data_IF_304647272972
#
_entry.id   IF_304647272972
#
_cell.length_a   1.000
_cell.length_b   1.000
_cell.length_c   1.000
_cell.angle_alpha   90.00
_cell.angle_beta   90.00
_cell.angle_gamma   90.00
#
_symmetry.space_group_name_H-M   'P 1'
#
loop_
_entity.id
_entity.type
_entity.pdbx_description
1 polymer ?
#
# COMPACT_ATOMS: atom_id res chain seq x y z
N UNK A 1 31.98 -8.88 13.46
CA UNK A 1 32.09 -7.93 13.56
C UNK A 1 31.25 -7.30 12.93
N UNK A 2 31.30 -7.67 11.67
CA UNK A 2 30.82 -7.15 10.30
C UNK A 2 29.25 -6.72 10.53
N UNK A 3 28.53 -7.16 11.19
CA UNK A 3 26.73 -6.63 11.96
C UNK A 3 27.29 -5.37 12.51
N UNK A 4 28.24 -5.63 13.13
CA UNK A 4 28.45 -3.90 14.03
C UNK A 4 28.83 -2.66 12.56
N UNK A 5 29.53 -2.93 12.09
CA UNK A 5 30.33 -1.77 10.86
C UNK A 5 28.87 -1.35 10.09
N UNK A 6 28.41 -2.58 9.57
CA UNK A 6 27.11 -2.35 8.43
C UNK A 6 25.85 -1.55 9.75
N UNK A 7 26.17 -1.60 10.83
CA UNK A 7 24.95 -1.11 11.76
C UNK A 7 25.28 0.42 12.03
N UNK A 8 26.39 0.78 11.99
CA UNK A 8 27.44 2.04 12.40
C UNK A 8 26.83 3.14 10.92
N UNK A 9 27.02 2.59 9.85
CA UNK A 9 26.98 2.86 8.40
C UNK A 9 25.69 3.09 8.42
N UNK A 10 24.28 2.44 8.16
CA UNK A 10 23.29 2.74 8.36
C UNK A 10 22.87 3.74 8.98
N UNK A 11 23.17 3.93 10.77
CA UNK A 11 23.07 5.06 11.53
C UNK A 11 23.39 6.63 11.05
N UNK A 12 24.63 6.16 10.51
CA UNK A 12 25.37 7.58 9.46
C UNK A 12 24.69 7.96 8.69
N UNK A 13 24.02 7.39 7.61
CA UNK A 13 23.13 7.50 6.69
C UNK A 13 21.64 8.24 6.85
N UNK A 14 21.00 7.37 8.48
CA UNK A 14 20.01 7.82 8.73
C UNK A 14 19.83 9.23 9.16
N UNK A 15 21.36 9.57 10.33
CA UNK A 15 21.28 10.70 11.41
C UNK A 15 21.16 11.95 10.33
N UNK A 16 21.99 11.64 8.86
CA UNK A 16 21.87 13.05 7.90
C UNK A 16 20.47 13.53 7.63
N UNK A 17 19.44 12.68 7.78
CA UNK A 17 18.12 13.26 7.26
C UNK A 17 17.42 14.05 8.07
N UNK A 18 17.49 15.49 8.06
CA UNK A 18 16.83 16.39 8.70
C UNK A 18 15.28 16.42 8.16
N UNK A 19 14.31 15.34 8.61
CA UNK A 19 13.16 15.61 8.16
C UNK A 19 11.70 15.25 9.41
N UNK A 20 11.01 16.10 9.39
CA UNK A 20 10.09 15.72 10.29
C UNK A 20 9.62 14.41 10.80
N UNK A 21 9.59 13.62 9.86
CA UNK A 21 9.25 12.26 10.07
C UNK A 21 10.93 11.34 10.56
N UNK A 22 11.49 11.87 11.01
CA UNK A 22 12.57 11.54 11.81
C UNK A 22 12.83 10.26 12.46
N UNK A 23 11.40 10.13 13.13
CA UNK A 23 10.82 9.09 14.03
C UNK A 23 10.85 7.71 13.27
N UNK A 24 9.97 7.99 12.13
CA UNK A 24 9.02 6.90 11.47
C UNK A 24 9.92 6.65 10.91
N UNK A 25 11.15 7.25 10.08
CA UNK A 25 12.08 6.75 9.16
C UNK A 25 13.18 5.66 9.84
N UNK A 26 13.89 6.38 11.57
CA UNK A 26 14.33 5.72 11.92
C UNK A 26 13.41 3.98 12.61
N UNK A 27 12.93 4.22 13.15
CA UNK A 27 11.26 3.05 12.77
C UNK A 27 11.49 1.87 11.58
N UNK A 28 11.00 2.59 10.80
CA UNK A 28 11.54 1.84 9.42
C UNK A 28 13.10 1.21 9.04
N UNK A 29 14.16 1.81 9.81
CA UNK A 29 15.38 1.26 9.37
C UNK A 29 15.49 -0.08 10.51
N UNK A 30 15.37 0.67 11.77
CA UNK A 30 15.64 -0.40 12.84
C UNK A 30 14.58 -1.90 12.44
N UNK A 31 13.41 -1.91 11.67
CA UNK A 31 12.81 -3.42 11.00
C UNK A 31 13.32 -3.60 10.10
N UNK A 32 13.93 -2.79 9.40
CA UNK A 32 14.93 -3.75 8.06
C UNK A 32 16.01 -3.81 8.55
N UNK A 33 16.67 -3.88 10.16
CA UNK A 33 17.30 -4.45 10.67
C UNK A 33 17.34 -6.14 11.04
N UNK A 34 15.84 -5.66 11.98
CA UNK A 34 15.72 -6.82 12.64
C UNK A 34 15.20 -7.91 11.12
N UNK A 35 14.72 -7.49 10.51
CA UNK A 35 14.37 -8.10 9.44
C UNK A 35 15.90 -9.44 8.92
N UNK A 36 16.97 -8.51 9.12
CA UNK A 36 18.46 -9.03 8.13
C UNK A 36 19.20 -10.12 9.48
N UNK A 37 18.57 -10.07 10.11
CA UNK A 37 19.20 -10.64 11.64
C UNK A 37 17.84 -12.12 11.54
N UNK A 38 16.72 -11.66 11.34
CA UNK A 38 15.80 -12.83 11.51
C UNK A 38 16.29 -13.65 10.12
N UNK A 39 16.81 -13.00 8.97
CA UNK A 39 17.29 -13.83 7.58
C UNK A 39 18.36 -15.23 8.11
N UNK A 40 19.03 -14.48 8.96
CA UNK A 40 20.60 -15.37 8.75
C UNK A 40 19.99 -16.19 10.01
N UNK A 41 19.05 -15.62 10.86
CA UNK A 41 18.37 -17.32 11.64
C UNK A 41 17.43 -17.85 11.20
N UNK A 42 16.87 -17.94 10.33
CA UNK A 42 15.73 -18.73 9.27
C UNK A 42 16.97 -19.38 8.54
N UNK A 43 18.06 -18.78 7.92
CA UNK A 43 19.11 -19.84 7.36
C UNK A 43 19.83 -21.03 8.00
N UNK A 44 19.85 -20.56 9.37
CA UNK A 44 20.74 -21.33 10.42
C UNK A 44 19.62 -22.50 10.60
N UNK A 45 18.29 -22.17 11.04
CA UNK A 45 17.46 -22.82 11.90
C UNK A 45 16.49 -22.91 10.72
N UNK A 46 16.16 -23.16 9.66
CA UNK A 46 15.26 -23.38 8.67
C UNK A 46 13.47 -23.98 8.51
N UNK A 47 13.20 -24.87 10.05
CA UNK A 47 12.07 -25.65 10.20
C UNK A 47 11.59 -24.47 11.82
N UNK A 48 12.07 -23.27 12.10
CA UNK A 48 11.55 -22.86 13.29
C UNK A 48 10.39 -21.77 12.59
N UNK A 49 9.32 -21.88 12.84
CA UNK A 49 7.72 -21.31 12.60
C UNK A 49 7.89 -19.98 12.74
N UNK A 50 8.67 -20.06 14.28
CA UNK A 50 8.47 -18.90 14.99
C UNK A 50 9.80 -17.34 14.67
N UNK A 51 10.70 -17.98 13.74
CA UNK A 51 11.54 -16.82 13.26
C UNK A 51 10.69 -16.40 11.94
N UNK A 52 9.69 -17.66 11.07
CA UNK A 52 9.46 -16.92 9.97
C UNK A 52 8.17 -16.32 10.33
N UNK A 53 7.27 -16.45 11.57
CA UNK A 53 6.45 -15.65 11.66
C UNK A 53 6.81 -13.79 12.34
N UNK A 54 7.63 -14.30 12.71
CA UNK A 54 8.64 -13.19 13.51
C UNK A 54 8.84 -12.21 11.98
N UNK A 55 9.85 -13.03 11.23
CA UNK A 55 9.98 -12.10 9.60
C UNK A 55 8.71 -11.70 8.95
N UNK A 56 7.59 -11.96 8.96
CA UNK A 56 6.39 -11.91 7.94
C UNK A 56 6.02 -10.54 9.26
N UNK A 57 5.59 -10.50 10.08
CA UNK A 57 5.51 -9.76 11.24
C UNK A 57 6.21 -8.68 10.83
N UNK A 58 7.49 -8.43 10.74
CA UNK A 58 8.84 -7.34 10.69
C UNK A 58 8.58 -6.86 8.99
N UNK A 59 8.21 -7.64 7.87
CA UNK A 59 7.57 -6.79 6.50
C UNK A 59 6.37 -6.46 6.74
N UNK A 60 5.23 -7.12 7.50
CA UNK A 60 3.78 -5.87 7.53
C UNK A 60 4.29 -4.48 8.17
N UNK A 61 5.02 -4.67 9.01
CA UNK A 61 5.49 -3.14 9.61
C UNK A 61 6.32 -2.62 8.54
N UNK A 62 7.04 -2.99 8.19
CA UNK A 62 8.16 -2.34 7.40
C UNK A 62 7.20 -1.50 5.96
N UNK A 63 6.79 -2.62 5.29
CA UNK A 63 5.66 -2.09 4.10
C UNK A 63 4.26 -1.14 5.16
N UNK A 64 3.93 -0.80 6.55
CA UNK A 64 3.05 0.06 6.96
C UNK A 64 4.12 1.48 6.72
N UNK A 65 5.39 1.45 7.59
CA UNK A 65 5.95 2.60 7.85
C UNK A 65 6.22 2.93 6.23
N UNK A 66 6.94 2.20 4.79
CA UNK A 66 7.07 2.75 4.02
C UNK A 66 5.87 3.06 2.88
N UNK A 67 4.34 2.92 3.64
CA UNK A 67 3.61 3.69 2.77
C UNK A 67 3.29 4.96 3.79
N UNK A 68 3.51 5.27 4.62
CA UNK A 68 3.88 6.60 5.72
C UNK A 68 4.83 7.59 5.29
N UNK A 69 5.65 7.01 4.85
CA UNK A 69 7.10 8.16 4.39
C UNK A 69 7.19 8.24 3.02
N UNK A 70 6.81 7.64 2.34
CA UNK A 70 6.50 7.51 0.71
C UNK A 70 8.75 7.35 0.39
N UNK A 71 8.55 6.24 1.42
CA UNK A 71 9.66 5.58 1.32
C UNK A 71 10.32 4.64 1.62
N UNK A 72 10.75 3.41 0.44
CA UNK A 72 11.02 2.25 0.59
C UNK A 72 12.28 2.09 0.86
N UNK A 73 12.75 1.04 2.02
CA UNK A 73 14.00 1.18 2.00
C UNK A 73 14.44 -0.89 1.37
N UNK A 74 15.24 -0.67 0.37
CA UNK A 74 15.33 -1.68 -0.52
C UNK A 74 16.79 -2.35 -0.15
N UNK A 75 17.17 -3.59 -0.31
CA UNK A 75 18.57 -4.17 -0.17
C UNK A 75 19.06 -4.26 -1.55
N UNK A 76 20.32 -3.56 -1.13
CA UNK A 76 20.94 -3.99 -2.53
C UNK A 76 22.00 -4.40 -2.10
N UNK A 77 23.15 -5.03 -3.14
CA UNK A 77 24.57 -5.70 -2.45
C UNK A 77 25.34 -4.21 -3.30
N UNK A 78 25.99 -4.46 -2.74
CA UNK A 78 27.51 -3.35 -3.18
C UNK A 78 28.34 -4.21 -3.81
N UNK A 79 29.11 -3.14 -4.48
CA UNK A 79 30.29 -4.20 -5.68
C UNK A 79 31.18 -5.12 -4.70
N UNK A 80 31.38 -4.75 -3.37
CA UNK A 80 31.76 -6.01 -2.48
C UNK A 80 31.11 -7.01 -1.89
N UNK A 81 29.84 -7.07 -2.22
CA UNK A 81 28.81 -8.35 -1.86
C UNK A 81 28.46 -7.71 -0.85
N UNK A 82 28.38 -6.92 0.06
CA UNK A 82 27.63 -6.54 1.26
C UNK A 82 26.49 -6.06 0.80
N UNK A 83 25.70 -6.49 1.59
CA UNK A 83 24.24 -6.37 1.84
C UNK A 83 23.87 -4.49 2.49
N UNK A 84 23.28 -3.89 1.73
CA UNK A 84 22.84 -2.25 2.48
C UNK A 84 21.68 -2.17 1.79
N UNK A 85 21.24 -0.89 2.75
CA UNK A 85 20.09 -0.40 2.82
C UNK A 85 20.01 0.79 2.11
N UNK A 86 19.09 0.88 0.42
CA UNK A 86 18.92 1.81 -0.04
C UNK A 86 17.63 2.74 -0.08
N UNK A 87 17.54 3.52 -0.11
CA UNK A 87 16.56 4.92 -0.11
C UNK A 87 16.17 4.45 -0.73
N UNK A 88 14.57 4.02 -1.78
CA UNK A 88 13.97 4.15 -2.72
C UNK A 88 12.78 5.17 -2.18
N UNK A 89 13.28 6.45 -3.06
CA UNK A 89 11.82 6.92 -3.02
C UNK A 89 10.78 6.13 -4.10
N UNK A 90 9.48 6.11 -3.00
CA UNK A 90 8.41 5.60 -4.12
C UNK A 90 7.88 6.83 -4.90
N UNK A 91 8.56 6.89 -6.37
CA UNK A 91 7.63 7.97 -7.10
C UNK A 91 6.67 7.52 -7.39
N UNK A 92 5.45 8.70 -7.18
CA UNK A 92 4.23 8.87 -6.73
C UNK A 92 3.11 8.28 -8.42
N UNK A 93 4.32 7.64 -9.70
CA UNK A 93 3.88 7.50 -10.60
C UNK A 93 2.41 6.54 -10.69
N UNK A 94 2.26 5.09 -9.31
CA UNK A 94 0.81 4.39 -9.19
C UNK A 94 0.18 4.94 -8.55
N UNK A 95 -0.40 5.96 -8.12
CA UNK A 95 -1.54 5.93 -7.66
C UNK A 95 -2.45 4.90 -6.65
N UNK A 96 -1.70 4.24 -6.48
CA UNK A 96 -2.60 2.64 -5.89
C UNK A 96 -1.90 1.93 -4.45
N UNK A 97 -1.11 2.94 -4.10
CA UNK A 97 -0.13 2.53 -3.17
C UNK A 97 -1.03 3.03 -1.42
N UNK A 98 -1.82 3.75 -1.65
CA UNK A 98 -2.11 4.68 -0.56
C UNK A 98 -3.61 3.98 0.06
N UNK A 99 -3.40 3.52 1.94
CA UNK A 99 -4.90 3.28 2.00
C UNK A 99 -5.61 4.59 2.11
N UNK A 100 -6.57 4.45 1.22
CA UNK A 100 -7.53 5.69 1.23
C UNK A 100 -8.80 5.35 1.87
N UNK A 101 -9.45 6.51 2.46
CA UNK A 101 -10.63 6.30 3.42
C UNK A 101 -11.07 7.84 2.87
N UNK A 102 -12.24 7.90 1.80
CA UNK A 102 -13.00 9.43 1.63
C UNK A 102 -14.57 8.62 1.92
N UNK A 103 -15.18 9.84 2.27
CA UNK A 103 -16.49 10.04 2.55
C UNK A 103 -16.93 11.48 2.30
N UNK A 104 -17.40 11.35 0.81
CA UNK A 104 -17.67 12.22 0.57
C UNK A 104 -19.48 12.43 0.38
N UNK A 105 -20.13 13.57 1.03
CA UNK A 105 -21.85 14.01 1.11
C UNK A 105 -21.93 15.24 -0.07
N UNK A 106 -22.56 15.00 -0.87
CA UNK A 106 -22.97 16.29 -2.27
C UNK A 106 -24.55 16.31 -1.77
N UNK A 107 -25.28 17.45 -1.35
CA UNK A 107 -26.00 17.78 -1.01
C UNK A 107 -26.72 18.65 -2.27
N UNK A 108 -28.26 18.11 -3.14
CA UNK A 108 -28.80 18.11 -4.27
C UNK A 108 -29.63 18.08 -3.78
N UNK A 109 -30.30 19.82 -3.97
CA UNK A 109 -31.66 19.91 -3.41
C UNK A 109 -32.29 19.50 -2.10
N UNK A 110 -33.27 18.15 -2.04
CA UNK A 110 -33.42 17.76 -0.49
C UNK A 110 -32.90 16.78 -0.63
N UNK A 111 -31.94 15.95 -0.75
CA UNK A 111 -31.11 14.74 -0.69
C UNK A 111 -30.19 15.06 -0.58
N UNK A 112 -29.16 13.89 -0.03
CA UNK A 112 -27.57 14.04 0.16
C UNK A 112 -27.63 12.77 -0.43
N UNK A 113 -26.66 12.59 -1.47
CA UNK A 113 -25.38 11.51 -2.06
C UNK A 113 -24.49 11.45 -1.55
N UNK A 114 -24.52 10.26 -0.82
CA UNK A 114 -23.17 9.99 -0.23
C UNK A 114 -22.41 8.39 -0.59
N UNK A 115 -20.86 9.12 -0.71
CA UNK A 115 -20.21 8.36 -1.51
C UNK A 115 -18.97 7.79 -0.56
N UNK A 116 -18.99 6.41 0.30
CA UNK A 116 -17.89 6.03 0.64
C UNK A 116 -16.80 5.50 -0.32
N UNK A 117 -15.51 5.47 0.03
CA UNK A 117 -14.66 4.92 -0.98
C UNK A 117 -13.60 4.41 0.47
N UNK A 118 -12.81 3.20 -0.11
CA UNK A 118 -12.13 2.81 0.68
C UNK A 118 -10.78 1.83 -0.04
N UNK A 119 -9.59 2.04 -0.03
CA UNK A 119 -8.47 1.77 -0.70
C UNK A 119 -7.35 1.07 0.59
N UNK A 120 -7.69 -0.23 0.15
CA UNK A 120 -6.79 -0.76 0.95
C UNK A 120 -5.68 -1.89 0.89
N UNK A 121 -4.92 -2.62 1.31
CA UNK A 121 -3.77 -3.60 0.94
C UNK A 121 -4.20 -4.72 2.27
N UNK A 122 -4.29 -5.90 1.89
CA UNK A 122 -4.69 -7.01 3.03
C UNK A 122 -3.51 -7.86 2.54
N UNK A 123 -3.09 -8.99 3.44
CA UNK A 123 -2.60 -9.98 3.17
C UNK A 123 -3.34 -11.64 3.04
N UNK A 124 -5.18 -11.26 3.12
CA UNK A 124 -5.93 -12.54 2.91
C UNK A 124 -5.96 -12.46 1.44
N UNK A 125 -6.18 -13.76 0.96
CA UNK A 125 -6.36 -14.09 -0.56
C UNK A 125 -7.47 -15.14 -0.73
N UNK A 126 -8.62 -14.86 0.83
CA UNK A 126 -9.62 -15.60 0.75
C UNK A 126 -11.02 -14.48 0.85
N UNK A 127 -11.73 -14.77 -0.20
CA UNK A 127 -12.87 -13.83 -0.15
C UNK A 127 -13.56 -13.36 1.03
N UNK A 128 -14.02 -14.18 1.90
CA UNK A 128 -14.25 -14.14 3.24
C UNK A 128 -13.82 -13.44 4.13
N UNK A 129 -12.53 -13.57 4.25
CA UNK A 129 -11.61 -12.93 5.05
C UNK A 129 -10.87 -11.48 4.21
N UNK A 130 -11.07 -11.32 3.11
CA UNK A 130 -10.76 -10.26 2.47
C UNK A 130 -12.51 -8.98 2.90
N UNK A 131 -13.62 -9.54 2.76
CA UNK A 131 -14.94 -9.02 2.93
C UNK A 131 -14.83 -9.02 4.62
N UNK A 132 -13.81 -9.65 5.47
CA UNK A 132 -13.76 -9.37 6.92
C UNK A 132 -13.41 -8.14 6.96
N UNK A 133 -12.00 -7.83 6.68
CA UNK A 133 -11.36 -6.61 6.56
C UNK A 133 -12.05 -5.72 6.05
N UNK A 134 -12.39 -5.60 5.35
CA UNK A 134 -13.55 -4.53 4.23
C UNK A 134 -14.45 -4.28 5.44
N UNK A 135 -14.94 -4.79 6.40
CA UNK A 135 -16.05 -4.99 7.74
C UNK A 135 -15.83 -3.99 8.70
N UNK A 136 -14.30 -4.95 8.81
CA UNK A 136 -13.53 -3.85 10.06
C UNK A 136 -13.58 -2.66 9.97
N UNK A 137 -12.82 -2.51 8.75
CA UNK A 137 -12.59 -1.06 8.23
C UNK A 137 -13.76 -0.35 8.64
N UNK A 138 -14.41 -0.45 7.83
CA UNK A 138 -16.27 0.07 7.37
C UNK A 138 -16.44 0.49 9.00
N UNK A 139 -16.59 0.07 9.91
CA UNK A 139 -16.63 -0.13 11.46
C UNK A 139 -15.64 0.76 11.92
N UNK A 140 -14.20 0.74 11.31
CA UNK A 140 -13.52 1.50 12.31
C UNK A 140 -14.50 3.43 11.34
N UNK A 141 -14.57 3.24 10.54
CA UNK A 141 -14.91 4.64 9.84
C UNK A 141 -16.50 5.21 10.64
N UNK A 142 -17.32 4.31 11.44
CA UNK A 142 -18.50 4.42 11.51
C UNK A 142 -17.84 5.30 13.13
N UNK A 143 -16.47 4.93 13.59
CA UNK A 143 -16.15 5.49 14.89
C UNK A 143 -15.78 6.97 14.47
N UNK A 144 -15.13 7.22 13.65
CA UNK A 144 -14.85 8.62 12.82
C UNK A 144 -15.50 9.31 12.11
N UNK A 145 -16.78 9.22 11.66
CA UNK A 145 -17.50 9.65 10.60
C UNK A 145 -17.29 11.14 10.46
N UNK A 146 -17.17 11.66 11.44
CA UNK A 146 -17.59 13.61 11.78
C UNK A 146 -16.14 13.82 11.19
N UNK A 147 -15.02 13.24 11.40
CA UNK A 147 -13.42 13.65 11.02
C UNK A 147 -13.34 13.46 9.85
N UNK A 148 -13.85 12.36 8.94
CA UNK A 148 -14.16 12.05 7.62
C UNK A 148 -14.73 12.59 6.52
N UNK A 149 -16.02 12.89 6.96
CA UNK A 149 -16.85 13.36 5.92
C UNK A 149 -16.74 14.70 5.45
N UNK A 150 -16.63 14.85 4.20
CA UNK A 150 -17.03 16.40 3.41
C UNK A 150 -18.28 16.75 2.42
N UNK A 151 -18.90 17.59 3.17
CA UNK A 151 -20.01 17.80 2.90
C UNK A 151 -19.76 19.14 1.67
N UNK A 152 -20.09 18.53 0.83
CA UNK A 152 -20.40 19.67 -0.70
C UNK A 152 -21.58 20.03 -0.31
N UNK A 153 -21.76 21.43 -0.34
CA UNK A 153 -23.22 22.34 -1.01
C UNK A 153 -23.23 22.79 -2.48
N UNK A 154 -24.13 22.63 -3.19
CA UNK A 154 -24.24 23.35 -4.53
C UNK A 154 -24.64 25.06 -4.53
N UNK A 155 -23.43 25.90 -4.32
CA UNK A 155 -23.50 27.13 -4.06
C UNK A 155 -22.04 27.75 -3.20
N UNK A 156 -21.61 26.92 -2.66
CA UNK A 156 -20.26 26.94 -2.37
C UNK A 156 -19.08 27.49 -3.33
N UNK A 157 -19.08 28.10 -4.51
CA UNK A 157 -17.73 27.83 -5.19
C UNK A 157 -16.57 28.34 -4.11
N UNK A 158 -15.48 27.57 -4.02
CA UNK A 158 -14.00 27.56 -3.74
C UNK A 158 -13.00 28.42 -4.35
N UNK A 159 -13.52 29.21 -3.30
CA UNK A 159 -12.42 30.44 -3.14
C UNK A 159 -11.83 29.75 -2.24
N UNK A 160 -11.14 28.76 -2.28
CA UNK A 160 -9.61 28.75 -2.02
C UNK A 160 -9.01 29.62 -1.97
N UNK A 161 -9.06 30.96 -1.84
CA UNK A 161 -6.93 31.75 -1.64
C UNK A 161 -7.21 32.43 -0.22
N UNK A 162 -6.39 31.34 0.14
CA UNK A 162 -5.18 31.56 1.95
C UNK A 162 -5.63 32.99 1.72
N UNK A 163 -5.81 33.55 3.40
CA UNK A 163 -5.26 33.88 4.54
C UNK A 163 -5.98 33.65 5.74
N UNK A 164 -4.80 34.33 6.82
CA UNK A 164 -5.17 34.01 8.11
C UNK A 164 -6.23 35.19 8.60
N UNK A 165 -6.91 34.58 10.05
CA UNK A 165 -7.34 35.22 10.76
C UNK A 165 -8.24 35.91 11.09
N UNK A 166 -9.74 35.38 11.26
CA UNK A 166 -10.50 35.94 12.43
C UNK A 166 -11.39 35.08 12.53
N UNK A 167 -12.13 34.76 14.41
CA UNK A 167 -12.79 33.97 14.52
C UNK A 167 -14.27 35.12 14.12
N UNK A 168 -15.25 34.54 14.60
CA UNK A 168 -16.08 35.14 15.07
C UNK A 168 -17.42 34.33 15.54
N UNK A 169 -17.41 34.73 16.62
CA UNK A 169 -18.64 33.84 18.00
C UNK A 169 -19.74 34.27 17.46
N UNK A 170 -20.39 33.52 17.07
CA UNK A 170 -21.68 33.87 16.79
C UNK A 170 -23.22 33.32 17.82
N UNK A 171 -23.90 33.72 18.44
CA UNK A 171 -24.91 32.81 19.59
C UNK A 171 -26.29 33.57 18.85
N UNK A 172 -26.90 32.65 18.01
CA UNK A 172 -28.23 32.96 17.59
C UNK A 172 -28.84 32.32 18.63
N UNK A 173 -29.66 32.66 19.54
CA UNK A 173 -30.49 32.46 20.69
C UNK A 173 -32.70 32.84 19.49
N UNK A 174 -33.15 31.70 18.95
CA UNK A 174 -34.24 32.25 18.45
C UNK A 174 -35.36 30.86 18.20
N UNK A 175 -36.17 30.84 19.16
CA UNK A 175 -37.59 30.84 18.27
C UNK A 175 -38.27 29.05 17.97
N UNK A 176 -38.84 28.48 18.18
CA UNK A 176 -39.55 27.42 17.10
C UNK A 176 -40.23 27.67 16.44
N UNK A 177 -39.96 27.75 15.43
CA UNK A 177 -40.74 27.81 13.88
C UNK A 177 -41.28 26.69 13.40
N UNK A 178 -42.49 27.04 13.44
CA UNK A 178 -43.65 26.08 12.96
C UNK A 178 -43.60 25.29 11.67
N UNK A 179 -44.24 24.03 11.55
CA UNK A 179 -43.82 22.75 10.57
C UNK A 179 -45.34 23.51 9.44
N UNK A 180 -44.76 23.82 8.27
CA UNK A 180 -45.79 23.70 6.60
C UNK A 180 -45.54 22.15 5.96
N UNK A 181 -46.31 21.77 6.55
CA UNK A 181 -47.23 21.02 5.79
C UNK A 181 -47.82 20.95 4.64
N UNK A 182 -46.77 20.92 3.61
CA UNK A 182 -46.93 21.01 1.80
C UNK A 182 -47.56 19.63 1.67
N UNK A 183 -48.60 19.05 1.93
CA UNK A 183 -48.93 17.78 0.54
C UNK A 183 -48.90 18.44 -0.80
N UNK A 184 -48.19 17.85 -1.62
CA UNK A 184 -48.40 18.16 -3.14
C UNK A 184 -47.75 16.57 -3.12
N UNK A 185 -49.01 15.66 -4.27
CA UNK A 185 -48.56 14.55 -4.76
C UNK A 185 -47.99 14.94 -6.06
N UNK A 186 -46.50 14.70 -6.15
CA UNK A 186 -46.00 14.76 -7.81
C UNK A 186 -45.36 13.37 -7.48
N UNK A 187 -46.25 12.44 -8.25
CA UNK A 187 -45.95 11.41 -9.09
C UNK A 187 -45.35 12.07 -9.96
N UNK A 188 -44.28 11.98 -9.64
CA UNK A 188 -42.84 11.67 -11.16
C UNK A 188 -42.13 10.86 -10.37
N UNK A 189 -42.06 9.91 -11.55
CA UNK A 189 -41.09 8.79 -12.03
C UNK A 189 -40.10 8.56 -10.65
N UNK A 190 -40.58 7.94 -9.30
CA UNK A 190 -39.37 7.56 -8.75
C UNK A 190 -38.39 6.07 -9.44
N UNK A 191 -37.44 7.04 -10.57
CA UNK A 191 -35.91 6.53 -10.49
C UNK A 191 -35.51 5.78 -9.24
N UNK A 192 -36.21 5.05 -8.65
CA UNK A 192 -35.18 4.65 -7.16
C UNK A 192 -33.98 4.84 -7.27
N UNK A 193 -33.15 5.75 -6.90
CA UNK A 193 -32.06 5.96 -6.55
C UNK A 193 -30.97 4.76 -6.36
N UNK A 194 -31.15 4.04 -7.29
CA UNK A 194 -30.68 2.63 -6.54
C UNK A 194 -29.19 2.98 -5.47
N UNK A 195 -29.25 2.44 -4.30
CA UNK A 195 -28.05 2.07 -3.62
C UNK A 195 -27.00 1.41 -4.32
N UNK A 196 -25.96 1.50 -4.55
CA UNK A 196 -24.61 0.85 -5.18
C UNK A 196 -23.76 0.41 -3.75
N UNK A 197 -23.15 -1.13 -4.19
CA UNK A 197 -22.56 -1.51 -3.15
C UNK A 197 -21.62 -1.89 -4.23
N UNK A 198 -19.98 -1.91 -4.34
CA UNK A 198 -18.95 -2.39 -5.41
C UNK A 198 -17.85 -2.44 -4.46
N UNK A 199 -17.54 -3.47 -4.70
CA UNK A 199 -16.15 -4.57 -4.11
C UNK A 199 -15.33 -5.02 -4.86
N UNK A 200 -14.16 -4.44 -5.24
CA UNK A 200 -13.16 -5.29 -5.72
C UNK A 200 -12.02 -5.96 -5.19
N UNK A 201 -11.24 -6.86 -5.51
CA UNK A 201 -10.23 -7.61 -4.62
C UNK A 201 -9.40 -8.17 -5.91
N UNK A 202 -8.00 -7.35 -5.89
CA UNK A 202 -6.47 -7.85 -6.88
C UNK A 202 -5.65 -8.59 -6.07
N UNK A 203 -5.38 -10.05 -6.47
CA UNK A 203 -4.66 -10.56 -5.41
C UNK A 203 -3.33 -10.58 -6.24
N UNK A 204 -2.03 -10.23 -5.64
CA UNK A 204 -0.84 -10.28 -6.17
C UNK A 204 0.44 -11.18 -5.31
N UNK A 205 0.47 -12.34 -5.69
CA UNK A 205 1.50 -13.04 -4.47
C UNK A 205 0.62 -13.30 -3.33
N UNK A 206 1.00 -12.70 -2.18
CA UNK A 206 0.57 -13.43 -0.95
C UNK A 206 -0.20 -11.95 -0.29
N UNK A 207 -0.21 -10.74 -1.70
CA UNK A 207 -1.26 -9.43 -1.55
C UNK A 207 -2.40 -9.24 -1.93
N UNK A 208 -2.82 -8.44 -1.34
CA UNK A 208 -4.03 -8.48 -2.43
C UNK A 208 -5.00 -6.93 -1.53
N UNK A 209 -4.88 -6.40 -2.96
CA UNK A 209 -5.26 -4.90 -3.58
C UNK A 209 -6.97 -4.90 -3.55
N UNK A 210 -7.34 -3.90 -2.27
CA UNK A 210 -8.69 -4.53 -2.09
C UNK A 210 -9.45 -2.75 -2.37
N UNK A 211 -10.45 -2.66 -2.69
CA UNK A 211 -11.21 -1.03 -3.56
C UNK A 211 -12.40 -1.20 -3.29
N UNK A 212 -13.41 -0.85 -2.27
CA UNK A 212 -14.62 -0.63 -1.71
C UNK A 212 -15.25 0.32 -2.20
N UNK A 213 -16.53 0.81 -2.98
CA UNK A 213 -17.35 1.96 -2.74
C UNK A 213 -18.75 1.94 -2.38
N UNK A 214 -19.12 2.65 -1.15
CA UNK A 214 -20.59 2.48 -1.12
C UNK A 214 -21.66 4.01 -1.71
N UNK A 215 -22.60 3.54 -2.41
CA UNK A 215 -22.93 5.08 -2.88
C UNK A 215 -24.52 4.95 -2.36
N UNK A 216 -25.36 5.48 -1.52
CA UNK A 216 -26.75 5.74 -1.45
C UNK A 216 -27.05 7.15 -1.12
N UNK A 217 -28.29 7.54 -1.39
CA UNK A 217 -29.07 8.70 -0.72
C UNK A 217 -29.56 8.46 0.37
N UNK A 218 -29.94 9.89 1.13
CA UNK A 218 -30.45 10.21 2.27
C UNK A 218 -31.49 11.04 2.09
N UNK A 219 -32.67 11.53 2.29
CA UNK A 219 -33.67 12.42 2.81
C UNK A 219 -33.48 13.27 3.27
N UNK A 220 -31.98 13.77 3.80
CA UNK A 220 -31.78 15.24 4.80
C UNK A 220 -30.72 15.69 4.06
N UNK A 221 -30.72 16.97 4.42
CA UNK A 221 -30.08 17.82 4.08
C UNK A 221 -28.76 18.71 5.13
N UNK A 222 -29.73 18.30 6.84
CA UNK A 222 -29.05 19.21 7.98
C UNK A 222 -27.72 18.11 8.18
N UNK A 223 -26.42 18.31 8.37
CA UNK A 223 -25.27 17.71 8.85
C UNK A 223 -25.34 16.70 9.65
N UNK A 224 -26.07 17.06 11.38
CA UNK A 224 -26.17 15.78 12.26
C UNK A 224 -27.33 14.69 11.82
N UNK A 225 -28.35 15.00 10.79
CA UNK A 225 -29.05 14.08 10.28
C UNK A 225 -28.42 13.32 9.33
N UNK A 226 -27.05 13.98 8.22
CA UNK A 226 -26.19 13.23 7.25
C UNK A 226 -25.24 12.12 7.84
N UNK A 227 -25.21 13.01 9.04
CA UNK A 227 -23.84 11.88 9.66
C UNK A 227 -24.84 10.58 10.10
N UNK A 228 -25.67 10.58 10.89
CA UNK A 228 -26.89 10.02 11.94
C UNK A 228 -27.01 9.14 10.85
N UNK A 229 -27.83 9.28 9.56
CA UNK A 229 -27.95 8.57 8.30
C UNK A 229 -27.35 7.85 7.57
N UNK A 230 -26.22 8.26 7.80
CA UNK A 230 -24.48 7.70 7.18
C UNK A 230 -24.13 6.39 7.98
N UNK A 231 -24.08 6.87 9.06
CA UNK A 231 -23.77 6.09 10.24
C UNK A 231 -24.99 4.75 10.47
N UNK A 232 -26.12 4.87 10.24
CA UNK A 232 -27.37 3.89 10.26
C UNK A 232 -26.84 3.13 8.93
N UNK A 233 -26.55 3.78 7.99
CA UNK A 233 -26.42 3.02 6.22
C UNK A 233 -25.11 2.08 6.21
N UNK A 234 -23.49 2.60 6.98
CA UNK A 234 -22.79 1.63 7.39
C UNK A 234 -23.20 0.77 8.35
N UNK A 235 -23.98 1.03 9.66
CA UNK A 235 -24.44 -0.48 10.34
C UNK A 235 -25.01 -1.55 9.67
N UNK A 236 -25.49 -1.31 8.60
CA UNK A 236 -26.67 -2.38 7.77
C UNK A 236 -25.99 -2.76 7.17
N UNK A 237 -24.70 -2.56 6.70
CA UNK A 237 -23.63 -3.48 5.85
C UNK A 237 -23.31 -4.53 6.49
N UNK A 238 -23.64 -6.02 6.11
CA UNK A 238 -23.02 -7.06 6.54
C UNK A 238 -22.01 -7.53 6.06
N UNK A 239 -21.64 -8.90 5.99
CA UNK A 239 -20.38 -9.51 5.69
C UNK A 239 -20.95 -10.03 4.42
N UNK A 240 -22.44 -10.56 4.60
CA UNK A 240 -23.27 -11.26 3.59
C UNK A 240 -22.98 -10.43 2.07
N UNK A 241 -23.37 -8.86 2.83
CA UNK A 241 -23.44 -8.12 1.86
C UNK A 241 -22.26 -7.45 0.96
N UNK A 242 -21.19 -7.49 1.48
CA UNK A 242 -20.01 -7.23 0.94
C UNK A 242 -19.03 -8.46 0.05
N UNK A 243 -19.40 -9.78 0.47
CA UNK A 243 -19.04 -10.90 -0.25
C UNK A 243 -20.01 -11.01 -1.40
N UNK A 244 -21.24 -10.57 -1.56
CA UNK A 244 -22.12 -10.97 -2.87
C UNK A 244 -21.47 -9.40 -4.05
N UNK A 245 -21.32 -8.72 -3.34
CA UNK A 245 -20.64 -7.47 -3.93
C UNK A 245 -19.03 -7.53 -4.64
N UNK A 246 -18.62 -8.34 -3.81
CA UNK A 246 -16.69 -8.66 -4.24
C UNK A 246 -16.06 -9.31 -5.42
N UNK A 247 -15.74 -9.08 -6.12
CA UNK A 247 -14.99 -9.20 -7.54
C UNK A 247 -13.63 -9.26 -7.10
N UNK A 248 -13.01 -10.74 -7.31
CA UNK A 248 -12.22 -10.92 -7.04
C UNK A 248 -10.88 -11.33 -8.52
N UNK A 249 -10.20 -10.78 -8.68
CA UNK A 249 -9.22 -10.87 -9.64
C UNK A 249 -7.88 -11.10 -9.53
N UNK A 250 -7.32 -12.54 -9.77
CA UNK A 250 -6.32 -13.44 -9.53
C UNK A 250 -4.77 -12.55 -10.77
N UNK A 251 -4.36 -11.85 -10.00
CA UNK A 251 -3.05 -11.85 -11.29
C UNK A 251 -2.21 -12.89 -10.70
N UNK A 252 -1.64 -14.07 -11.40
CA UNK A 252 -0.85 -14.58 -11.54
C UNK A 252 0.49 -13.83 -12.06
N UNK A 253 1.50 -13.73 -11.56
CA UNK A 253 2.59 -12.89 -11.98
C UNK A 253 3.35 -14.01 -12.79
N UNK A 254 3.18 -14.22 -14.28
CA UNK A 254 4.21 -15.34 -14.79
C UNK A 254 5.41 -14.53 -14.94
N UNK A 255 6.38 -15.24 -13.71
CA UNK A 255 7.25 -15.39 -13.74
C UNK A 255 8.10 -15.59 -15.45
N UNK A 256 8.23 -14.44 -16.29
CA UNK A 256 9.00 -14.48 -17.03
C UNK A 256 10.52 -14.35 -16.52
N UNK A 257 10.68 -15.87 -15.80
CA UNK A 257 12.16 -16.38 -16.11
C UNK A 257 12.40 -16.11 -17.59
N UNK A 258 12.89 -14.98 -18.24
CA UNK A 258 14.60 -15.04 -18.67
C UNK A 258 15.06 -15.70 -18.05
N UNK A 259 15.42 -16.87 -18.51
CA UNK A 259 16.25 -18.00 -18.28
C UNK A 259 17.72 -17.27 -18.69
N UNK A 260 18.26 -17.17 -17.81
CA UNK A 260 19.66 -16.94 -17.76
C UNK A 260 20.27 -18.24 -19.19
N UNK A 261 19.70 -18.83 -19.98
CA UNK A 261 20.53 -19.56 -21.10
C UNK A 261 21.51 -18.92 -21.27
N UNK A 262 21.45 -17.52 -21.78
CA UNK A 262 23.01 -17.27 -22.26
C UNK A 262 24.08 -16.97 -21.38
N UNK A 263 24.08 -16.93 -20.42
CA UNK A 263 25.17 -17.23 -19.39
C UNK A 263 25.60 -18.24 -19.16
N UNK A 264 25.02 -19.22 -19.06
CA UNK A 264 25.09 -20.91 -19.26
C UNK A 264 25.82 -20.96 -20.68
N UNK A 265 25.05 -20.23 -21.66
CA UNK A 265 25.94 -20.92 -23.04
C UNK A 265 27.37 -19.99 -23.29
N UNK A 266 27.56 -19.10 -22.77
CA UNK A 266 28.71 -17.97 -22.79
C UNK A 266 29.95 -18.37 -21.58
N UNK A 267 29.31 -19.13 -20.80
CA UNK A 267 30.17 -20.16 -19.82
C UNK A 267 30.70 -21.25 -20.42
N UNK A 268 29.83 -22.59 -21.17
CA UNK A 268 30.17 -23.20 -21.85
C UNK A 268 31.01 -22.81 -22.88
N UNK A 269 30.91 -22.17 -23.65
CA UNK A 269 31.96 -21.26 -25.08
C UNK A 269 33.22 -20.68 -24.20
N UNK A 270 33.44 -20.27 -23.26
CA UNK A 270 34.93 -19.56 -22.50
C UNK A 270 35.47 -20.89 -21.98
N UNK A 271 34.58 -22.20 -21.30
CA UNK A 271 35.69 -23.63 -20.62
C UNK A 271 36.01 -23.85 -22.17
N UNK A 272 35.50 -24.30 -23.49
CA UNK A 272 35.86 -24.60 -24.65
C UNK A 272 37.15 -24.10 -24.94
N UNK A 273 37.03 -23.09 -25.15
CA UNK A 273 38.31 -22.36 -25.52
C UNK A 273 39.58 -21.99 -24.97
N UNK A 274 39.42 -22.20 -23.42
CA UNK A 274 40.49 -22.66 -22.49
C UNK A 274 41.34 -24.13 -23.03
N UNK A 275 41.07 -24.75 -23.23
CA UNK A 275 41.06 -25.90 -23.35
C UNK A 275 42.20 -26.71 -25.12
N UNK A 276 41.39 -25.72 -25.39
CA UNK A 276 41.88 -25.96 -26.96
C UNK A 276 43.37 -24.31 -26.84
N UNK A 277 43.80 -23.94 -26.12
CA UNK A 277 44.97 -22.99 -25.95
C UNK A 277 46.00 -23.54 -25.04
N UNK A 278 45.43 -24.83 -24.22
CA UNK A 278 46.50 -26.05 -23.63
C UNK A 278 47.15 -27.05 -24.20
N UNK A 279 46.49 -27.47 -25.36
CA UNK A 279 46.97 -28.49 -26.19
C UNK A 279 48.16 -27.64 -26.96
N UNK A 280 48.26 -26.40 -27.55
CA UNK A 280 48.96 -26.35 -28.33
C UNK A 280 50.30 -25.40 -27.92
N UNK A 281 50.22 -25.44 -26.39
CA UNK A 281 51.76 -24.56 -25.80
C UNK A 281 52.28 -25.73 -25.26
N UNK A 282 52.31 -27.24 -25.67
CA UNK A 282 53.32 -28.67 -25.37
C UNK A 282 54.20 -28.75 -26.37
N UNK A 283 53.92 -28.55 -27.61
CA UNK A 283 55.00 -29.14 -28.71
C UNK A 283 56.22 -27.56 -28.69
N UNK A 284 55.94 -26.56 -28.47
CA UNK A 284 56.63 -25.34 -28.46
C UNK A 284 58.87 -25.58 -27.72
N UNK A 285 58.23 -26.06 -26.94
CA UNK A 285 59.46 -25.93 -25.74
C UNK A 285 60.56 -27.35 -25.88
N UNK A 286 60.37 -28.50 -26.90
CA UNK A 286 60.92 -29.22 -27.22
C UNK A 286 62.35 -28.86 -28.29
N UNK A 287 62.53 -28.17 -28.53
CA UNK A 287 63.30 -27.54 -29.65
C UNK A 287 64.44 -26.38 -29.69
N UNK A 288 64.83 -26.54 -28.55
CA UNK A 288 65.80 -25.80 -28.10
C UNK A 288 67.30 -26.18 -27.08
N UNK A 289 67.18 -27.65 -28.07
CA UNK A 289 68.64 -28.31 -26.73
C UNK A 289 69.38 -29.47 -27.83
N UNK A 290 69.95 -28.17 -28.47
CA UNK A 290 70.79 -29.50 -29.86
C UNK A 290 71.81 -28.40 -30.45
N UNK A 291 72.08 -27.28 -30.61
CA UNK A 291 73.63 -27.13 -30.79
C UNK A 291 74.34 -26.03 -29.71
N UNK A 292 75.19 -26.24 -29.50
CA UNK A 292 76.55 -25.93 -28.53
C UNK A 292 77.14 -27.46 -28.54
N UNK A 293 78.15 -28.10 -29.48
CA UNK A 293 78.95 -28.97 -29.51
C UNK A 293 79.79 -28.79 -30.43
N UNK A 294 80.71 -27.83 -30.51
CA UNK A 294 82.20 -28.37 -31.08
C UNK A 294 83.03 -27.31 -30.89
#
# INVERSE_FOLDING_TARGET
>A
EQYREENEKANESISKLKTKDGGLIRAQASIAKHQFVLEGLIESHPNNTGLIRAYNNSERLLNKFALKTSIKLERETDKMGRKMLKHVRVEDDEEDGYEKTSIKASVEDNKTQVKVELKFLTNSTEDTDIAADISDRVAAIKNNVSDLIKIERDGEEDDEKDDDEAKPEVTVTGGPTTTLTTTQAVTRAATLSREKLKAEAEIKGNTTRVNFEYTFFLNVTEDPAIITGLEGKLSALTDENILKALDVKVIEKRVEIKETKQDEKKKIEIKEKKEDNKNTRVDREGYKRSEDRD
#
